data_IF_649401006132
#
_entry.id   IF_649401006132
#
_cell.length_a   1.000
_cell.length_b   1.000
_cell.length_c   1.000
_cell.angle_alpha   90.00
_cell.angle_beta   90.00
_cell.angle_gamma   90.00
#
_symmetry.space_group_name_H-M   'P 1'
#
loop_
_entity.id
_entity.type
_entity.pdbx_description
1 polymer ?
#
# COMPACT_ATOMS: atom_id res chain seq x y z
N UNK A 1 -8.96 18.55 -45.14
CA UNK A 1 -9.29 19.30 -43.10
C UNK A 1 -9.13 17.86 -42.74
N UNK A 2 -7.66 17.16 -42.04
CA UNK A 2 -7.82 16.30 -41.18
C UNK A 2 -6.04 15.91 -40.53
N UNK A 3 -5.88 16.13 -39.65
CA UNK A 3 -5.07 16.24 -38.36
C UNK A 3 -3.16 15.90 -38.94
N UNK A 4 -2.65 17.21 -39.03
CA UNK A 4 -1.60 17.53 -38.55
C UNK A 4 -1.11 17.04 -36.84
N UNK A 5 -1.60 16.24 -36.41
CA UNK A 5 -1.62 15.81 -34.97
C UNK A 5 -0.69 14.49 -34.85
N UNK A 6 -0.92 14.02 -35.55
CA UNK A 6 0.26 11.98 -35.69
C UNK A 6 1.58 12.36 -35.57
N UNK A 7 2.47 13.82 -35.63
CA UNK A 7 3.65 13.87 -35.10
C UNK A 7 4.20 14.42 -34.28
N UNK A 8 3.47 14.73 -33.76
CA UNK A 8 3.73 15.87 -32.22
C UNK A 8 3.85 14.56 -30.78
N UNK A 9 3.73 13.64 -30.84
CA UNK A 9 3.87 12.27 -30.36
C UNK A 9 5.07 11.38 -30.27
N UNK A 10 5.87 11.72 -30.39
CA UNK A 10 7.32 10.95 -30.84
C UNK A 10 8.80 11.48 -29.66
N UNK A 11 8.10 12.86 -29.33
CA UNK A 11 9.13 13.52 -28.23
C UNK A 11 8.82 13.82 -26.61
N UNK A 12 7.80 13.43 -26.60
CA UNK A 12 6.85 13.47 -25.12
C UNK A 12 6.71 12.21 -24.37
N UNK A 13 6.89 11.28 -25.08
CA UNK A 13 7.06 9.89 -24.54
C UNK A 13 7.78 9.46 -23.10
N UNK A 14 8.32 10.13 -22.67
CA UNK A 14 9.41 9.89 -21.85
C UNK A 14 8.92 10.64 -20.27
N UNK A 15 7.84 11.16 -20.30
CA UNK A 15 7.01 11.73 -19.27
C UNK A 15 5.80 11.01 -18.40
N UNK A 16 6.45 10.10 -17.47
CA UNK A 16 5.32 9.76 -16.44
C UNK A 16 4.42 8.75 -17.21
N UNK A 17 4.48 7.22 -17.27
CA UNK A 17 3.64 6.54 -16.61
C UNK A 17 3.61 7.27 -15.25
N UNK A 18 2.07 7.64 -15.24
CA UNK A 18 0.94 8.56 -14.28
C UNK A 18 1.08 7.00 -13.36
N UNK A 19 2.38 6.69 -12.38
CA UNK A 19 2.48 5.89 -11.52
C UNK A 19 0.98 6.18 -10.50
N UNK A 20 0.02 6.06 -10.73
CA UNK A 20 -1.63 5.69 -9.91
C UNK A 20 -0.98 5.35 -8.46
N UNK A 21 -0.17 6.13 -7.75
CA UNK A 21 -0.11 5.59 -6.13
C UNK A 21 -1.32 6.13 -5.28
N UNK A 22 -2.02 4.92 -4.84
CA UNK A 22 -3.18 5.11 -4.16
C UNK A 22 -2.41 4.91 -2.61
N UNK A 23 -3.29 5.01 -1.87
CA UNK A 23 -2.91 5.04 -0.04
C UNK A 23 -4.55 3.86 0.25
N UNK A 24 -3.86 3.08 0.72
CA UNK A 24 -4.75 2.22 1.51
C UNK A 24 -4.81 1.63 3.06
N UNK A 25 -5.73 1.27 3.69
CA UNK A 25 -4.78 1.12 4.83
C UNK A 25 -5.98 -0.44 4.62
N UNK A 26 -4.46 -1.70 5.44
CA UNK A 26 -4.26 -2.76 5.68
C UNK A 26 -4.15 -3.75 6.33
N UNK A 27 -4.72 -4.08 7.38
CA UNK A 27 -4.75 -4.98 8.56
C UNK A 27 -3.85 -6.07 8.67
N UNK A 28 -3.23 -6.18 9.43
CA UNK A 28 -2.62 -7.57 9.99
C UNK A 28 -3.50 -8.57 10.62
N UNK A 29 -3.91 -9.58 9.81
CA UNK A 29 -5.01 -10.71 10.51
C UNK A 29 -3.70 -11.60 11.31
N UNK A 30 -4.65 -12.20 12.06
CA UNK A 30 -3.93 -13.24 12.76
C UNK A 30 -3.31 -14.23 12.21
N UNK A 31 -3.38 -15.12 10.93
CA UNK A 31 -2.98 -15.61 10.15
C UNK A 31 -2.13 -15.38 9.04
N UNK A 32 -1.40 -13.66 9.05
CA UNK A 32 -0.63 -13.33 8.19
C UNK A 32 0.86 -13.94 8.36
N UNK A 33 1.10 -13.84 7.42
CA UNK A 33 2.70 -14.34 7.23
C UNK A 33 3.44 -13.28 7.79
N UNK A 34 3.06 -12.11 7.73
CA UNK A 34 3.79 -10.71 8.09
C UNK A 34 4.51 -10.74 9.51
N UNK A 35 3.32 -11.47 10.70
CA UNK A 35 3.29 -10.98 11.95
C UNK A 35 4.86 -11.86 12.43
N UNK A 36 5.94 -10.57 13.36
CA UNK A 36 6.98 -10.97 13.61
C UNK A 36 8.19 -10.47 12.77
N UNK A 37 7.66 -10.31 11.37
CA UNK A 37 8.77 -9.54 10.52
C UNK A 37 8.70 -8.24 10.47
N UNK A 38 10.04 -7.15 10.87
CA UNK A 38 10.27 -6.40 10.47
C UNK A 38 9.78 -5.73 9.12
N UNK A 39 9.24 -4.45 8.72
CA UNK A 39 9.24 -3.88 7.50
C UNK A 39 10.46 -4.10 6.40
N UNK A 40 11.87 -4.36 6.93
CA UNK A 40 12.42 -4.63 6.33
C UNK A 40 12.81 -6.03 5.58
N UNK A 41 12.38 -7.12 6.86
CA UNK A 41 12.44 -8.64 6.50
C UNK A 41 10.85 -8.54 5.68
N UNK A 42 9.92 -7.83 5.54
CA UNK A 42 9.03 -8.37 4.65
C UNK A 42 8.87 -7.46 3.47
N UNK A 43 10.30 -6.78 2.99
CA UNK A 43 10.53 -6.46 1.86
C UNK A 43 9.79 -4.98 1.70
N UNK A 44 8.55 -4.71 2.46
CA UNK A 44 7.90 -3.53 2.10
C UNK A 44 8.07 -2.46 1.57
N UNK A 45 9.73 -2.06 1.90
CA UNK A 45 10.15 -0.47 1.14
C UNK A 45 10.48 -0.87 -0.21
N UNK A 46 10.80 -2.17 -0.76
CA UNK A 46 10.92 -2.21 -2.24
C UNK A 46 9.44 -2.47 -3.18
N UNK A 47 8.63 -2.23 -2.74
CA UNK A 47 7.34 -2.64 -3.74
C UNK A 47 6.20 -1.35 -3.25
N UNK A 48 6.29 -1.18 -2.08
CA UNK A 48 5.01 0.26 -1.53
C UNK A 48 5.82 1.30 -0.35
N UNK A 49 5.20 1.97 0.10
CA UNK A 49 5.49 2.92 1.31
C UNK A 49 4.84 2.82 2.33
N UNK A 50 5.73 2.23 3.55
CA UNK A 50 4.46 2.54 4.60
C UNK A 50 4.75 3.82 5.65
N UNK A 51 3.46 4.66 5.33
CA UNK A 51 3.66 6.14 5.98
C UNK A 51 3.55 6.19 7.21
N UNK A 52 2.47 5.21 8.19
CA UNK A 52 1.87 5.04 9.28
C UNK A 52 1.42 3.28 9.47
N UNK A 53 1.63 3.09 10.91
CA UNK A 53 0.87 2.06 11.88
C UNK A 53 0.29 2.40 12.84
N UNK A 54 -0.94 1.83 12.62
CA UNK A 54 -1.95 1.71 13.70
C UNK A 54 -1.47 0.32 14.17
N UNK A 55 -1.25 0.68 15.91
CA UNK A 55 -1.23 -0.88 16.78
C UNK A 55 -2.85 -1.12 16.97
N UNK A 56 -3.04 -2.38 17.69
CA UNK A 56 -3.60 -2.86 18.22
C UNK A 56 -4.30 -1.95 19.24
N UNK A 57 -3.79 -1.11 20.46
CA UNK A 57 -3.90 -0.31 21.37
C UNK A 57 -4.16 0.98 20.94
N UNK A 58 -4.40 1.62 19.42
CA UNK A 58 -4.63 2.93 19.49
C UNK A 58 -4.17 3.65 19.05
N UNK A 59 -2.50 3.08 19.38
CA UNK A 59 -1.26 4.10 19.50
C UNK A 59 -0.59 4.10 17.78
N UNK A 60 -0.51 5.34 17.31
CA UNK A 60 0.13 5.73 15.75
C UNK A 60 1.89 6.12 15.87
N UNK A 61 2.46 5.06 15.26
CA UNK A 61 3.59 5.06 14.49
C UNK A 61 3.09 5.92 12.93
N UNK A 62 3.95 7.35 12.64
CA UNK A 62 4.39 7.84 11.56
C UNK A 62 5.81 7.76 11.63
N UNK A 63 5.78 7.11 10.09
CA UNK A 63 6.87 7.33 9.09
C UNK A 63 7.94 5.97 9.93
N UNK A 64 7.32 5.02 9.93
CA UNK A 64 8.12 3.36 10.85
C UNK A 64 9.48 3.20 10.17
N UNK A 65 10.40 3.02 11.50
CA UNK A 65 11.42 2.67 10.98
C UNK A 65 11.72 1.10 10.07
N UNK A 66 12.69 1.08 9.31
CA UNK A 66 12.49 -0.39 8.48
C UNK A 66 12.95 -1.55 9.44
N UNK A 67 13.02 -1.25 11.21
CA UNK A 67 13.32 -2.49 11.56
C UNK A 67 12.10 -2.20 12.33
N UNK A 68 10.91 -1.77 12.40
CA UNK A 68 9.64 -1.60 12.95
C UNK A 68 8.97 -3.13 12.37
N UNK A 69 8.62 -4.05 13.60
CA UNK A 69 8.18 -5.22 13.45
C UNK A 69 6.55 -5.23 13.70
N UNK A 70 5.40 -5.86 12.83
CA UNK A 70 4.51 -5.90 12.55
C UNK A 70 3.84 -6.78 13.33
N UNK A 71 2.75 -6.69 13.90
CA UNK A 71 2.03 -7.20 14.45
C UNK A 71 0.60 -7.26 14.25
N UNK A 72 -0.16 -8.78 15.05
CA UNK A 72 -0.90 -8.45 15.20
C UNK A 72 -2.18 -7.88 15.24
N UNK A 73 -3.46 -7.33 14.12
CA UNK A 73 -4.54 -6.43 14.88
C UNK A 73 -3.58 -5.03 13.89
N UNK A 74 -2.50 -4.93 13.74
CA UNK A 74 -2.10 -3.40 13.04
C UNK A 74 -2.63 -3.23 12.14
N UNK A 75 -2.95 -1.95 11.75
CA UNK A 75 -3.15 -1.47 10.73
C UNK A 75 -1.93 -0.54 9.74
N UNK A 76 -1.97 -1.14 8.67
CA UNK A 76 -0.77 -0.14 7.83
C UNK A 76 -1.33 0.71 6.93
N UNK A 77 -0.99 2.04 6.60
CA UNK A 77 -1.01 3.39 5.69
C UNK A 77 -0.18 2.73 5.11
N UNK A 78 -0.40 2.40 3.46
CA UNK A 78 0.94 1.85 2.88
C UNK A 78 0.63 2.79 1.63
N UNK A 79 1.36 3.24 0.76
CA UNK A 79 1.16 4.06 -0.69
C UNK A 79 2.24 2.99 -1.75
N UNK A 80 1.57 2.82 -2.49
CA UNK A 80 1.78 1.92 -3.89
C UNK A 80 0.86 1.76 -5.18
N UNK A 81 1.68 1.12 -6.00
CA UNK A 81 0.20 1.00 -7.08
C UNK A 81 -0.53 0.21 -7.20
N UNK A 82 -1.95 -0.21 -7.14
CA UNK A 82 -2.91 -0.89 -6.84
C UNK A 82 -2.18 -2.26 -6.78
N UNK A 83 -1.50 -2.90 -7.77
CA UNK A 83 -1.11 -4.06 -7.90
C UNK A 83 -0.23 -4.79 -6.63
N UNK A 84 0.71 -3.84 -6.07
CA UNK A 84 1.68 -4.17 -4.60
C UNK A 84 0.76 -3.63 -3.98
N UNK A 85 -0.32 -2.70 -3.55
CA UNK A 85 -1.56 -2.91 -2.66
C UNK A 85 -2.31 -4.18 -1.99
N UNK A 86 -2.59 -4.59 -3.42
CA UNK A 86 -3.41 -5.95 -3.73
C UNK A 86 -2.34 -7.01 -2.77
N UNK A 87 -1.37 -7.04 -3.45
CA UNK A 87 -0.51 -8.09 -3.01
C UNK A 87 -0.27 -8.22 -1.91
N UNK A 88 0.55 -6.96 -1.00
CA UNK A 88 0.26 -6.66 0.23
C UNK A 88 -0.82 -6.94 1.23
N UNK A 89 -2.09 -6.62 0.90
CA UNK A 89 -3.51 -7.27 1.14
C UNK A 89 -3.57 -8.85 1.24
N UNK A 90 -3.09 -9.63 0.59
CA UNK A 90 -2.90 -10.60 0.22
C UNK A 90 -2.08 -11.60 1.03
N UNK A 91 -0.95 -10.70 1.68
CA UNK A 91 -0.15 -11.73 2.74
C UNK A 91 -0.49 -11.25 4.06
N UNK A 92 -1.17 -9.66 4.30
CA UNK A 92 -2.09 -9.43 5.51
C UNK A 92 -2.74 -10.19 5.99
N UNK A 93 -3.66 -10.28 5.03
CA UNK A 93 -5.21 -11.10 5.30
C UNK A 93 -5.80 -12.03 4.68
N UNK A 94 -4.49 -13.36 4.39
CA UNK A 94 -5.31 -14.22 3.41
C UNK A 94 -6.36 -14.65 3.54
N UNK A 95 -7.26 -14.24 4.73
CA UNK A 95 -8.73 -14.85 4.46
C UNK A 95 -9.36 -13.99 4.08
N UNK A 96 -9.35 -12.95 3.50
CA UNK A 96 -9.90 -12.31 2.53
C UNK A 96 -11.15 -10.80 2.91
N UNK A 97 -11.31 -11.16 4.49
CA UNK A 97 -12.20 -10.30 5.64
C UNK A 97 -11.85 -8.98 5.78
N UNK A 98 -11.61 -8.55 4.36
CA UNK A 98 -11.56 -6.81 4.40
C UNK A 98 -12.99 -5.95 4.90
N UNK A 99 -13.02 -5.56 6.21
CA UNK A 99 -13.64 -4.55 6.35
C UNK A 99 -13.85 -3.40 5.56
N UNK A 100 -14.50 -3.07 4.42
CA UNK A 100 -14.38 -2.13 3.73
C UNK A 100 -14.31 -0.95 4.89
N UNK A 101 -13.18 0.52 4.83
CA UNK A 101 -13.64 1.45 5.30
C UNK A 101 -14.21 2.13 4.23
N UNK A 102 -15.74 1.78 4.08
CA UNK A 102 -16.88 2.75 3.56
C UNK A 102 -17.91 3.26 4.67
N UNK A 103 -17.17 4.14 4.97
CA UNK A 103 -18.03 5.27 5.54
C UNK A 103 -19.53 5.11 6.30
N UNK A 104 -20.09 4.86 7.43
CA UNK A 104 -21.07 4.81 7.71
C UNK A 104 -21.13 6.44 8.87
N UNK A 105 -21.18 7.55 8.04
CA UNK A 105 -21.79 8.38 8.47
C UNK A 105 -22.97 9.39 7.57
N UNK A 106 -24.18 8.73 7.72
CA UNK A 106 -25.55 9.68 7.67
C UNK A 106 -26.03 8.90 8.21
#
# INVERSE_FOLDING_TARGET
>A
MRSIYRSLKRKEDRTREELSLEIEQIEIASGSSLIGRSLKEAHIHADYDVIAIRRADEQMIFNPSADTSLQVDDALMALGSHANLERLEKEANPSGTSRPYHSNRQ
#
